data_IF_516806266744
#
_entry.id   IF_516806266744
#
_cell.length_a   1.000
_cell.length_b   1.000
_cell.length_c   1.000
_cell.angle_alpha   90.00
_cell.angle_beta   90.00
_cell.angle_gamma   90.00
#
_symmetry.space_group_name_H-M   'P 1'
#
loop_
_entity.id
_entity.type
_entity.pdbx_description
1 polymer ?
#
# COMPACT_ATOMS: atom_id res chain seq x y z
N UNK A 1 -5.15 -6.42 20.79
CA UNK A 1 -5.28 -5.25 19.87
C UNK A 1 -3.61 -5.07 20.11
N UNK A 2 -3.41 -4.52 18.97
CA UNK A 2 -1.55 -4.50 18.56
C UNK A 2 -0.79 -3.07 19.09
N UNK A 3 0.03 -2.75 19.72
CA UNK A 3 0.25 -1.16 19.79
C UNK A 3 1.26 -1.32 18.89
N UNK A 4 1.77 0.06 18.83
CA UNK A 4 2.38 1.12 17.65
C UNK A 4 3.81 -0.01 17.15
N UNK A 5 4.70 -0.72 18.13
CA UNK A 5 5.62 -1.43 17.93
C UNK A 5 4.91 -2.56 17.06
N UNK A 6 4.00 -3.26 17.49
CA UNK A 6 3.38 -4.32 17.01
C UNK A 6 3.15 -4.35 15.68
N UNK A 7 2.49 -3.34 15.54
CA UNK A 7 1.56 -2.84 14.35
C UNK A 7 2.96 -2.79 13.04
N UNK A 8 3.83 -1.80 13.60
CA UNK A 8 4.94 -1.66 12.36
C UNK A 8 5.55 -2.57 11.70
N UNK A 9 5.94 -3.55 12.83
CA UNK A 9 6.48 -5.17 12.89
C UNK A 9 5.61 -5.93 11.79
N UNK A 10 4.05 -5.75 12.46
CA UNK A 10 3.57 -6.72 11.47
C UNK A 10 3.32 -5.95 9.92
N UNK A 11 2.95 -4.65 9.43
CA UNK A 11 2.98 -4.27 8.46
C UNK A 11 4.75 -4.36 7.81
N UNK A 12 5.26 -4.10 8.18
CA UNK A 12 7.21 -4.47 7.65
C UNK A 12 6.86 -6.37 7.63
N UNK A 13 6.61 -6.81 7.77
CA UNK A 13 6.59 -8.16 7.67
C UNK A 13 6.14 -9.27 6.87
N UNK A 14 4.33 -8.57 6.69
CA UNK A 14 3.32 -9.51 5.88
C UNK A 14 2.98 -8.68 4.92
N UNK A 15 2.84 -7.47 5.05
CA UNK A 15 1.95 -6.06 4.50
C UNK A 15 2.67 -5.89 3.23
N UNK A 16 1.46 -6.29 2.08
CA UNK A 16 1.88 -6.05 0.50
C UNK A 16 1.42 -4.73 0.17
N UNK A 17 3.06 -4.08 -0.18
CA UNK A 17 2.33 -2.70 -0.99
C UNK A 17 2.74 -3.20 -2.48
N UNK A 18 1.68 -2.92 -3.11
CA UNK A 18 0.92 -3.38 -4.32
C UNK A 18 0.72 -1.47 -5.53
N UNK A 19 1.59 -1.60 -6.54
CA UNK A 19 1.31 -1.18 -7.61
C UNK A 19 0.86 -1.90 -9.29
N UNK A 20 -0.27 -0.66 -9.39
CA UNK A 20 -0.67 -2.03 -10.52
C UNK A 20 -0.99 -0.26 -11.16
N UNK A 21 -0.54 -0.78 -12.64
CA UNK A 21 -0.48 0.28 -13.90
C UNK A 21 -1.12 -0.54 -15.25
N UNK A 22 -2.26 0.48 -15.77
CA UNK A 22 -2.94 -0.16 -16.67
C UNK A 22 -3.35 0.66 -17.37
N UNK A 23 -3.96 0.20 -18.92
CA UNK A 23 -4.37 1.12 -19.78
C UNK A 23 -5.51 2.03 -20.05
N UNK A 24 -5.69 3.18 -19.85
CA UNK A 24 -6.45 3.57 -19.87
C UNK A 24 -6.35 4.90 -21.04
N UNK A 25 -7.85 4.89 -21.80
CA UNK A 25 -7.94 5.89 -22.57
C UNK A 25 -8.67 7.13 -22.32
N UNK A 26 -8.92 7.51 -20.91
CA UNK A 26 -9.29 8.35 -20.06
C UNK A 26 -8.31 9.59 -19.58
N UNK A 27 -7.16 9.05 -19.50
CA UNK A 27 -5.74 9.85 -19.27
C UNK A 27 -5.35 10.25 -20.28
N UNK A 28 -4.83 11.30 -20.74
CA UNK A 28 -3.99 11.76 -21.47
C UNK A 28 -2.46 11.17 -21.79
N UNK A 29 -1.98 10.96 -20.31
CA UNK A 29 -0.69 9.68 -20.94
C UNK A 29 -1.03 8.21 -21.22
N UNK A 30 -2.39 8.01 -21.58
CA UNK A 30 -2.74 7.28 -21.23
C UNK A 30 -2.72 5.46 -20.49
N UNK A 31 -2.37 6.32 -18.96
CA UNK A 31 -1.83 4.91 -17.92
C UNK A 31 -2.52 5.16 -17.01
N UNK A 32 -3.38 4.30 -15.89
CA UNK A 32 -3.72 4.56 -14.72
C UNK A 32 -2.88 3.79 -13.59
N UNK A 33 -2.28 4.80 -12.49
CA UNK A 33 -1.83 4.43 -11.18
C UNK A 33 -2.72 4.08 -10.52
N UNK A 34 -2.62 2.78 -9.72
CA UNK A 34 -3.38 2.64 -8.51
C UNK A 34 -2.48 2.26 -7.33
N UNK A 35 -2.50 2.58 -6.35
CA UNK A 35 -1.25 2.22 -5.34
C UNK A 35 -2.31 1.94 -3.92
N UNK A 36 -2.01 0.81 -3.70
CA UNK A 36 -2.42 -0.01 -2.03
C UNK A 36 -1.69 -0.81 -1.50
N UNK A 37 -2.07 -1.13 -0.63
CA UNK A 37 -1.31 -2.06 0.90
C UNK A 37 -2.09 -3.13 1.35
N UNK A 38 -2.04 -4.65 1.04
CA UNK A 38 -2.82 -5.73 1.23
C UNK A 38 -2.48 -6.33 1.96
N UNK A 39 -2.98 -6.78 3.67
CA UNK A 39 -2.70 -7.78 4.14
C UNK A 39 -3.75 -8.82 4.69
N UNK A 40 -3.38 -10.03 4.49
CA UNK A 40 -3.81 -11.67 4.14
C UNK A 40 -3.35 -12.53 5.52
N UNK A 41 -4.54 -12.79 5.90
CA UNK A 41 -4.64 -13.36 7.48
C UNK A 41 -5.66 -14.02 7.56
N UNK A 42 -6.09 -14.47 9.20
CA UNK A 42 -7.02 -14.41 9.22
C UNK A 42 -7.86 -13.26 9.96
N UNK A 43 -9.41 -13.72 9.70
CA UNK A 43 -10.21 -12.36 9.85
C UNK A 43 -10.04 -12.03 12.00
N UNK A 44 -9.63 -12.49 12.85
CA UNK A 44 -9.27 -11.55 14.19
C UNK A 44 -8.24 -11.00 14.00
N UNK A 45 -6.71 -11.66 13.38
CA UNK A 45 -5.57 -10.99 13.21
C UNK A 45 -5.85 -9.73 12.51
N UNK A 46 -6.54 -10.06 11.37
CA UNK A 46 -6.58 -8.61 10.14
C UNK A 46 -7.75 -7.77 10.51
N UNK A 47 -8.74 -7.93 11.65
CA UNK A 47 -9.62 -6.87 12.49
C UNK A 47 -9.07 -6.05 13.33
N UNK A 48 -7.91 -7.13 14.11
CA UNK A 48 -7.08 -6.50 15.32
C UNK A 48 -5.82 -5.20 14.53
N UNK A 49 -5.35 -5.65 13.56
CA UNK A 49 -4.12 -4.37 12.69
C UNK A 49 -5.71 -3.42 12.43
N UNK A 50 -6.67 -3.52 11.93
CA UNK A 50 -7.94 -2.42 11.12
C UNK A 50 -7.81 -1.68 12.48
N UNK A 51 -8.29 -2.20 13.88
CA UNK A 51 -8.57 -1.39 14.98
C UNK A 51 -6.88 -0.40 14.94
N UNK A 52 -6.22 -0.92 15.30
CA UNK A 52 -4.98 -0.05 15.12
C UNK A 52 -4.80 0.66 14.42
N UNK A 53 -4.76 0.89 12.78
CA UNK A 53 -4.60 1.82 12.17
C UNK A 53 -6.09 2.58 12.31
N UNK A 54 -7.30 2.41 12.41
CA UNK A 54 -8.11 2.97 13.00
C UNK A 54 -7.74 4.12 13.96
N UNK A 55 -6.91 3.47 15.19
CA UNK A 55 -6.44 4.65 16.26
C UNK A 55 -5.58 5.71 15.34
N UNK A 56 -5.01 5.32 14.59
CA UNK A 56 -4.00 6.05 13.99
C UNK A 56 -4.61 7.04 12.55
N UNK A 57 -6.23 7.23 12.58
CA UNK A 57 -6.85 7.95 11.69
C UNK A 57 -6.26 6.98 10.34
N UNK A 58 -6.50 5.82 9.90
CA UNK A 58 -5.84 5.33 8.50
C UNK A 58 -7.24 4.18 8.91
N UNK A 59 -7.83 4.61 7.87
CA UNK A 59 -8.86 4.23 7.14
C UNK A 59 -8.58 2.72 6.37
N UNK A 60 -9.35 1.89 6.54
CA UNK A 60 -8.57 0.26 5.76
C UNK A 60 -10.33 -0.75 5.32
N UNK A 61 -10.10 -0.86 4.63
CA UNK A 61 -11.43 -2.44 4.05
C UNK A 61 -10.99 -3.68 4.63
N UNK A 62 -11.93 -3.91 5.15
CA UNK A 62 -12.04 -5.76 5.31
C UNK A 62 -13.05 -6.19 4.24
N UNK A 63 -12.50 -7.07 3.88
CA UNK A 63 -13.20 -8.27 2.97
C UNK A 63 -12.52 -9.54 3.75
N UNK A 64 -14.00 -10.66 3.77
CA UNK A 64 -13.87 -11.59 3.95
C UNK A 64 -13.45 -12.71 2.97
N UNK A 65 -13.57 -12.36 2.04
CA UNK A 65 -13.07 -12.70 0.70
C UNK A 65 -12.70 -11.96 -0.56
N UNK A 66 -11.15 -12.35 -0.70
CA UNK A 66 -10.45 -11.45 -1.78
C UNK A 66 -11.34 -11.10 -3.13
N UNK A 67 -11.31 -12.68 -3.37
CA UNK A 67 -12.03 -12.66 -4.65
C UNK A 67 -12.42 -14.33 -4.77
N UNK A 68 -13.60 -14.08 -5.66
CA UNK A 68 -14.32 -15.60 -5.65
C UNK A 68 -13.30 -16.81 -5.95
N UNK A 69 -12.33 -16.40 -6.85
CA UNK A 69 -11.62 -17.59 -7.17
C UNK A 69 -10.20 -17.50 -5.98
N UNK A 70 -9.97 -16.50 -4.93
CA UNK A 70 -9.32 -16.44 -3.72
C UNK A 70 -9.88 -16.49 -2.96
N UNK A 71 -10.55 -17.22 -1.62
CA UNK A 71 -11.84 -16.78 -0.75
C UNK A 71 -10.98 -16.33 0.69
N UNK A 72 -10.13 -15.94 0.20
CA UNK A 72 -9.40 -15.74 1.70
C UNK A 72 -9.52 -14.37 2.23
N UNK A 73 -9.39 -13.66 4.12
CA UNK A 73 -9.87 -12.85 3.59
C UNK A 73 -8.53 -11.73 3.76
N UNK A 74 -8.75 -10.86 3.50
CA UNK A 74 -7.83 -9.66 3.86
C UNK A 74 -8.31 -7.89 3.89
N UNK A 75 -7.21 -7.51 4.12
CA UNK A 75 -7.43 -6.03 4.69
C UNK A 75 -6.76 -5.32 3.71
N UNK A 76 -7.22 -3.80 3.13
CA UNK A 76 -6.76 -3.16 2.11
C UNK A 76 -6.88 -1.69 2.66
N UNK A 77 -5.35 -1.17 2.88
CA UNK A 77 -5.23 0.38 2.67
C UNK A 77 -5.11 0.89 1.29
N UNK A 78 -6.49 1.97 0.68
CA UNK A 78 -6.03 2.65 -0.16
C UNK A 78 -6.28 4.23 -0.22
N UNK A 79 -6.27 5.09 -0.87
CA UNK A 79 -6.53 6.20 -0.96
C UNK A 79 -5.54 7.13 -0.51
N UNK A 80 -5.04 8.22 -0.95
CA UNK A 80 -3.70 8.85 -1.04
C UNK A 80 -3.88 9.28 0.61
N UNK A 81 -4.77 10.27 1.22
CA UNK A 81 -4.50 10.25 2.60
C UNK A 81 -4.28 9.11 2.84
N UNK A 82 -4.76 8.34 3.39
CA UNK A 82 -4.77 6.62 4.10
C UNK A 82 -2.94 6.44 3.95
N UNK A 83 -2.83 6.48 2.74
CA UNK A 83 -1.60 5.89 2.38
C UNK A 83 -0.29 6.35 2.52
N UNK A 84 -0.45 7.97 2.77
CA UNK A 84 0.23 8.96 3.16
C UNK A 84 0.60 8.91 4.67
N UNK A 85 -0.71 8.78 5.25
CA UNK A 85 -0.16 7.94 7.11
C UNK A 85 0.27 6.97 7.24
N UNK A 86 -0.19 6.09 6.61
CA UNK A 86 0.64 4.78 6.52
C UNK A 86 1.96 4.87 6.59
N UNK A 87 2.53 5.59 5.39
CA UNK A 87 4.12 5.46 4.87
C UNK A 87 4.65 6.23 5.80
N UNK A 88 3.82 7.52 6.70
CA UNK A 88 4.55 8.46 8.06
C UNK A 88 4.68 7.37 9.01
N UNK A 89 4.02 6.29 9.27
CA UNK A 89 3.53 5.20 10.37
C UNK A 89 5.15 4.40 10.32
N UNK A 90 5.51 3.97 8.99
CA UNK A 90 6.33 3.43 9.07
C UNK A 90 8.06 3.71 8.91
N UNK A 91 8.66 3.52 9.78
CA UNK A 91 10.06 4.36 9.65
C UNK A 91 10.73 4.23 8.58
N UNK A 92 11.78 5.16 8.29
CA UNK A 92 12.81 4.63 6.66
C UNK A 92 13.93 4.35 7.07
N UNK A 93 14.72 4.38 8.80
CA UNK A 93 15.54 3.78 9.28
C UNK A 93 15.48 2.21 9.72
N UNK A 94 14.49 1.62 9.74
CA UNK A 94 14.17 0.04 10.21
C UNK A 94 14.60 -0.53 8.53
N UNK A 95 15.36 -1.59 8.76
CA UNK A 95 15.95 -2.86 8.12
C UNK A 95 14.69 -3.35 7.14
N UNK A 96 15.09 -2.81 6.08
CA UNK A 96 13.64 -3.93 4.96
C UNK A 96 14.54 -4.19 4.25
N UNK A 97 14.75 -5.93 4.18
CA UNK A 97 15.71 -6.87 3.74
C UNK A 97 15.63 -6.48 2.12
N UNK A 98 14.48 -5.97 1.90
CA UNK A 98 14.31 -6.21 0.22
C UNK A 98 13.86 -5.04 -0.38
N UNK A 99 14.22 -4.04 0.57
CA UNK A 99 13.83 -2.22 -0.14
C UNK A 99 12.17 -2.04 -0.10
N UNK A 100 11.60 -2.95 -0.24
CA UNK A 100 9.87 -3.11 -0.68
C UNK A 100 9.48 -1.46 -0.33
N UNK A 101 9.79 -1.11 0.95
CA UNK A 101 9.00 -0.01 1.80
C UNK A 101 9.58 1.29 1.32
N UNK A 102 10.97 1.44 1.11
CA UNK A 102 11.30 2.55 0.79
C UNK A 102 10.80 2.65 -1.01
N UNK A 103 10.57 1.94 -1.65
CA UNK A 103 10.34 2.03 -2.64
C UNK A 103 9.02 2.54 -3.15
N UNK A 104 8.06 1.86 -2.01
CA UNK A 104 6.91 2.28 -2.09
C UNK A 104 6.46 3.46 -1.47
N UNK A 105 7.08 3.97 -0.64
CA UNK A 105 7.10 5.62 -0.25
C UNK A 105 7.55 6.41 -1.31
N UNK A 106 8.32 5.92 -2.37
CA UNK A 106 8.77 6.92 -3.28
C UNK A 106 7.53 7.06 -4.54
N UNK A 107 6.64 6.05 -4.95
CA UNK A 107 6.11 5.66 -5.85
C UNK A 107 4.40 6.93 -4.81
N UNK A 108 4.34 6.42 -3.67
CA UNK A 108 3.22 7.44 -3.24
C UNK A 108 3.87 8.42 -3.12
N UNK A 109 5.04 9.23 -3.13
CA UNK A 109 4.67 10.66 -2.97
C UNK A 109 5.07 10.82 -4.86
N UNK A 110 5.10 10.39 -5.79
CA UNK A 110 5.41 10.64 -6.83
C UNK A 110 4.12 10.40 -7.48
N UNK A 111 2.93 10.13 -6.66
CA UNK A 111 1.38 9.69 -6.81
C UNK A 111 1.02 11.42 -6.64
N UNK A 112 1.05 11.70 -5.13
CA UNK A 112 0.60 12.56 -4.69
C UNK A 112 1.60 13.95 -5.42
N UNK A 113 2.37 13.94 -5.60
CA UNK A 113 2.63 15.13 -6.34
C UNK A 113 2.22 15.32 -7.80
N UNK A 114 1.42 14.61 -8.47
CA UNK A 114 0.64 14.10 -9.42
C UNK A 114 1.77 13.68 -10.54
N UNK A 115 3.20 12.80 -10.47
CA UNK A 115 4.06 12.97 -11.36
C UNK A 115 3.36 11.91 -12.45
N UNK A 116 2.74 10.94 -11.77
CA UNK A 116 2.65 9.47 -12.53
C UNK A 116 1.39 10.08 -13.86
N UNK A 117 1.18 11.46 -13.61
CA UNK A 117 0.97 12.03 -14.88
C UNK A 117 1.46 12.62 -15.96
N UNK A 118 3.12 12.23 -15.95
CA UNK A 118 4.37 12.49 -16.84
C UNK A 118 4.84 11.52 -17.23
N UNK A 119 5.40 11.44 -18.36
CA UNK A 119 5.97 10.34 -18.98
C UNK A 119 7.40 9.63 -17.88
N UNK A 120 8.34 11.01 -17.14
CA UNK A 120 9.05 10.59 -16.69
C UNK A 120 8.74 10.07 -15.08
N UNK A 121 7.35 10.58 -14.42
CA UNK A 121 7.21 9.80 -13.35
C UNK A 121 6.68 8.75 -13.49
N UNK A 122 5.83 8.10 -14.70
CA UNK A 122 5.44 7.25 -14.71
C UNK A 122 6.81 5.68 -15.28
N UNK A 123 7.29 6.34 -15.88
CA UNK A 123 9.07 5.82 -16.18
C UNK A 123 9.24 5.10 -14.89
N UNK A 124 9.60 5.92 -13.76
CA UNK A 124 10.02 5.64 -12.62
C UNK A 124 9.38 5.15 -11.50
N UNK A 125 7.67 4.97 -11.67
CA UNK A 125 7.13 4.16 -10.96
C UNK A 125 7.30 2.77 -11.67
N UNK A 126 7.04 2.91 -12.76
CA UNK A 126 7.41 1.29 -13.95
C UNK A 126 8.53 0.53 -13.52
N UNK A 127 9.61 1.48 -13.36
CA UNK A 127 10.98 1.12 -12.89
C UNK A 127 10.53 0.18 -11.30
N UNK A 128 10.26 1.34 -10.83
CA UNK A 128 10.42 0.94 -9.29
C UNK A 128 9.33 -0.32 -9.39
N UNK A 129 8.28 -0.52 -9.44
CA UNK A 129 7.50 -1.72 -9.57
C UNK A 129 8.19 -2.97 -10.23
N UNK A 130 8.95 -2.86 -11.26
CA UNK A 130 9.66 -4.00 -11.39
C UNK A 130 10.86 -4.84 -10.32
N UNK A 131 11.00 -3.67 -8.90
CA UNK A 131 11.55 -4.46 -8.34
C UNK A 131 11.02 -4.83 -6.98
N UNK A 132 9.42 -4.43 -7.38
CA UNK A 132 8.81 -4.62 -5.81
C UNK A 132 8.67 -5.84 -6.31
#
# INVERSE_FOLDING_TARGET
LFNNNQLVGILLSIAKPEVNVSRTSKLTIGYRVRIRVNVRGNEDFLLGIQRGLDKKTIDSIYKQKEHKSRPRPILSVSGMVNLYKLCKLIPDNLPDAKGVWPNFKEVVQLVDNGEHHTLEGLDRILQIKGEI
#
